data_IF_200604074432
#
_entry.id   IF_200604074432
#
_cell.length_a   1.000
_cell.length_b   1.000
_cell.length_c   1.000
_cell.angle_alpha   90.00
_cell.angle_beta   90.00
_cell.angle_gamma   90.00
#
_symmetry.space_group_name_H-M   'P 1'
#
loop_
_entity.id
_entity.type
_entity.pdbx_description
1 polymer ?
#
# COMPACT_ATOMS: atom_id res chain seq x y z
N UNK A 1 1.90 1.55 -11.94
CA UNK A 1 1.02 2.89 -11.20
C UNK A 1 2.14 3.99 -11.33
N UNK A 2 1.13 5.13 -11.13
CA UNK A 2 2.38 6.42 -10.87
C UNK A 2 2.89 6.29 -9.02
N UNK A 3 4.28 6.34 -8.88
CA UNK A 3 4.83 5.92 -7.63
C UNK A 3 5.71 7.23 -7.34
N UNK A 4 6.53 7.41 -6.52
CA UNK A 4 6.95 7.98 -5.54
C UNK A 4 7.83 7.39 -4.46
N UNK A 5 9.03 7.50 -4.71
CA UNK A 5 9.98 7.05 -3.58
C UNK A 5 10.25 7.63 -2.15
N UNK A 6 10.03 7.12 -1.04
CA UNK A 6 9.86 7.93 0.08
C UNK A 6 11.37 7.26 0.90
N UNK A 7 11.63 8.13 1.76
CA UNK A 7 13.01 7.63 3.08
C UNK A 7 12.28 8.26 4.19
N UNK A 8 11.93 7.02 4.94
CA UNK A 8 11.56 7.18 6.66
C UNK A 8 12.79 6.51 7.56
N UNK A 9 13.40 7.13 7.97
CA UNK A 9 13.92 6.16 9.28
C UNK A 9 15.44 5.48 8.63
N UNK A 10 15.24 5.54 7.35
CA UNK A 10 17.00 4.92 6.66
C UNK A 10 16.53 3.90 5.50
N UNK A 11 15.24 3.46 6.33
CA UNK A 11 14.31 2.64 5.02
C UNK A 11 13.94 3.46 3.65
N UNK A 12 13.66 2.53 2.40
CA UNK A 12 13.12 3.15 1.59
C UNK A 12 11.81 2.35 1.15
N UNK A 13 10.40 3.29 0.55
CA UNK A 13 9.50 2.58 0.40
C UNK A 13 9.34 3.34 -0.85
N UNK A 14 8.61 2.51 -1.89
CA UNK A 14 7.89 2.91 -2.92
C UNK A 14 6.41 3.55 -2.12
N UNK A 15 5.51 4.28 -2.80
CA UNK A 15 4.39 4.57 -2.71
C UNK A 15 3.59 5.30 -4.06
N UNK A 16 2.25 4.30 -3.92
CA UNK A 16 2.09 4.06 -5.07
C UNK A 16 0.34 3.62 -4.91
N UNK A 17 -0.71 4.28 -5.72
CA UNK A 17 -2.14 4.25 -5.38
C UNK A 17 -2.40 4.63 -3.61
N UNK A 18 -2.71 3.54 -2.87
CA UNK A 18 -3.42 3.66 -1.50
C UNK A 18 -2.21 2.55 -0.76
N UNK A 19 -1.28 2.25 -1.52
CA UNK A 19 -0.50 1.10 -1.05
C UNK A 19 1.00 1.47 -0.70
N UNK A 20 2.07 1.66 0.72
CA UNK A 20 3.44 1.45 0.58
C UNK A 20 4.05 0.76 0.38
N UNK A 21 5.14 0.31 0.23
CA UNK A 21 5.97 -1.03 -0.19
C UNK A 21 7.18 -0.71 0.26
N UNK A 22 7.22 -1.54 1.57
CA UNK A 22 9.11 -1.27 1.58
C UNK A 22 9.95 -1.97 0.49
N UNK A 23 10.87 -1.56 0.22
CA UNK A 23 12.05 -1.81 -0.77
C UNK A 23 13.15 -2.72 0.35
N UNK A 24 13.39 -4.15 -0.13
CA UNK A 24 14.46 -4.83 0.54
C UNK A 24 15.82 -3.75 0.45
N UNK A 25 16.51 -3.33 1.55
CA UNK A 25 17.49 -2.32 1.81
C UNK A 25 19.26 -3.38 1.40
N UNK A 26 19.13 -4.74 1.40
CA UNK A 26 20.36 -5.20 0.66
C UNK A 26 20.43 -4.82 -0.81
N UNK A 27 19.29 -5.07 -1.58
CA UNK A 27 19.44 -4.90 -3.20
C UNK A 27 18.83 -3.77 -3.76
N UNK A 28 18.15 -2.63 -2.45
CA UNK A 28 17.41 -1.22 -3.30
C UNK A 28 17.58 -0.81 -4.23
N UNK A 29 18.44 -0.68 -4.93
CA UNK A 29 19.27 0.11 -6.34
C UNK A 29 18.71 -1.17 -7.41
N UNK A 30 18.59 -2.32 -6.62
CA UNK A 30 18.56 -3.18 -8.10
C UNK A 30 17.10 -3.58 -8.57
N UNK A 31 16.39 -3.59 -6.72
CA UNK A 31 14.85 -4.13 -7.08
C UNK A 31 14.22 -2.51 -7.24
N UNK A 32 14.72 -1.38 -7.31
CA UNK A 32 14.03 -0.21 -7.63
C UNK A 32 13.78 0.00 -9.54
N UNK A 33 15.45 0.01 -9.60
CA UNK A 33 15.49 -0.53 -11.24
C UNK A 33 14.44 -1.78 -12.03
N UNK A 34 14.43 -2.83 -11.18
CA UNK A 34 13.39 -4.00 -11.54
C UNK A 34 12.14 -3.57 -11.49
N UNK A 35 11.65 -2.73 -10.48
CA UNK A 35 10.25 -1.90 -10.27
C UNK A 35 10.05 -0.99 -11.10
N UNK A 36 10.82 -0.32 -12.15
CA UNK A 36 10.48 0.53 -13.12
C UNK A 36 10.83 1.95 -12.81
N UNK A 37 11.45 2.08 -11.33
CA UNK A 37 11.99 3.38 -11.14
C UNK A 37 13.32 3.34 -11.81
N UNK A 38 13.32 4.29 -12.40
CA UNK A 38 14.33 5.30 -13.41
C UNK A 38 15.04 6.43 -12.61
N UNK A 39 14.62 6.84 -12.16
CA UNK A 39 15.38 8.25 -11.22
C UNK A 39 15.06 7.84 -10.04
N UNK A 40 16.21 7.87 -9.33
CA UNK A 40 16.58 7.77 -7.67
C UNK A 40 16.46 9.79 -7.29
N UNK A 41 15.09 10.23 -6.83
CA UNK A 41 15.61 11.09 -5.65
C UNK A 41 14.55 10.88 -4.93
N UNK A 42 14.97 10.01 -3.54
CA UNK A 42 13.74 9.39 -2.71
C UNK A 42 13.56 11.04 -1.69
N UNK A 43 12.05 10.96 -1.50
CA UNK A 43 11.67 12.64 -0.79
C UNK A 43 11.61 11.77 0.59
N UNK A 44 12.51 12.56 1.41
CA UNK A 44 12.29 12.34 2.97
C UNK A 44 10.72 12.85 3.27
N UNK A 45 9.94 11.86 4.45
CA UNK A 45 8.95 11.96 4.56
C UNK A 45 9.07 11.61 6.50
N UNK A 46 7.74 11.77 6.73
CA UNK A 46 7.41 11.31 8.72
C UNK A 46 6.87 9.98 8.22
N UNK A 47 6.89 9.07 9.42
CA UNK A 47 6.59 8.01 9.56
C UNK A 47 4.72 8.32 9.68
N UNK A 48 4.29 9.34 10.51
CA UNK A 48 3.02 9.44 10.28
C UNK A 48 2.65 9.55 8.83
N UNK A 49 3.28 10.46 7.84
CA UNK A 49 2.42 10.34 6.43
C UNK A 49 2.51 9.28 5.78
N UNK A 50 3.80 8.50 5.68
CA UNK A 50 4.10 6.88 5.78
C UNK A 50 3.03 6.35 6.22
N UNK A 51 2.69 6.40 7.50
CA UNK A 51 1.72 5.30 7.96
C UNK A 51 0.08 6.11 7.44
N UNK A 52 -0.07 6.77 6.64
CA UNK A 52 -1.43 7.18 5.74
C UNK A 52 -1.72 6.16 5.16
N UNK A 53 -0.91 5.39 4.00
CA UNK A 53 -0.84 4.25 3.45
C UNK A 53 -0.95 3.35 4.01
N UNK A 54 -1.80 2.37 3.11
CA UNK A 54 -2.01 0.91 3.54
C UNK A 54 -0.95 0.07 3.13
N UNK A 55 0.04 -0.93 4.33
CA UNK A 55 1.06 -1.96 4.05
C UNK A 55 0.64 -3.02 2.86
N UNK A 56 1.68 -2.49 1.47
CA UNK A 56 1.52 -3.41 1.06
C UNK A 56 2.69 -4.59 1.18
N UNK A 57 3.12 -5.80 0.25
CA UNK A 57 3.78 -6.53 -0.17
C UNK A 57 5.04 -6.11 -0.71
N UNK A 58 6.21 -6.20 0.50
CA UNK A 58 7.66 -5.67 0.66
C UNK A 58 8.09 -6.24 -1.36
N UNK A 59 9.08 -5.05 -1.72
CA UNK A 59 9.43 -4.84 -3.53
C UNK A 59 10.58 -5.72 -2.79
N UNK A 60 10.59 -6.98 -3.36
CA UNK A 60 12.35 -7.65 -2.94
C UNK A 60 12.47 -8.69 -3.99
N UNK A 61 13.26 -9.24 -4.38
CA UNK A 61 14.02 -10.29 -5.09
C UNK A 61 12.79 -11.76 -5.15
N UNK A 62 12.45 -11.89 -6.26
CA UNK A 62 11.53 -12.54 -5.90
C UNK A 62 12.44 -13.99 -5.87
N UNK A 63 11.98 -15.04 -4.37
CA UNK A 63 12.34 -16.37 -4.41
C UNK A 63 11.28 -17.43 -4.76
N UNK A 64 11.92 -18.21 -5.37
CA UNK A 64 10.63 -19.54 -5.30
C UNK A 64 11.72 -20.55 -4.63
N UNK A 65 10.95 -21.15 -3.49
CA UNK A 65 11.36 -22.18 -2.83
C UNK A 65 11.57 -23.57 -2.99
N UNK A 66 12.41 -24.16 -3.03
CA UNK A 66 12.69 -25.60 -3.68
C UNK A 66 12.79 -25.31 -5.05
N UNK A 67 13.50 -24.39 -5.28
CA UNK A 67 14.24 -24.28 -6.62
C UNK A 67 14.98 -25.21 -7.42
N UNK A 68 14.72 -26.17 -8.13
CA UNK A 68 15.60 -27.04 -9.05
C UNK A 68 14.98 -28.20 -8.62
N UNK A 69 14.23 -28.67 -8.16
CA UNK A 69 13.43 -29.77 -7.59
C UNK A 69 12.52 -30.27 -8.78
N UNK A 70 12.31 -31.45 -9.12
CA UNK A 70 11.56 -32.17 -10.27
C UNK A 70 10.14 -31.86 -9.68
N UNK A 71 9.09 -31.58 -10.32
CA UNK A 71 7.41 -31.00 -9.54
C UNK A 71 6.79 -32.46 -10.60
N UNK A 72 5.76 -32.93 -9.44
CA UNK A 72 4.85 -33.28 -9.72
C UNK A 72 3.76 -33.55 -10.83
N UNK A 73 3.38 -34.31 -12.25
CA UNK A 73 2.92 -34.25 -13.27
C UNK A 73 3.49 -33.05 -13.73
N UNK A 74 4.49 -32.88 -14.10
CA UNK A 74 5.91 -31.63 -14.88
C UNK A 74 6.71 -32.69 -15.63
N UNK A 75 6.51 -34.02 -15.81
CA UNK A 75 7.32 -35.31 -16.29
C UNK A 75 6.96 -34.58 -18.11
N UNK A 76 8.10 -34.35 -18.68
CA UNK A 76 7.98 -34.04 -20.12
C UNK A 76 9.26 -34.85 -20.78
N UNK A 77 8.98 -34.97 -22.05
CA UNK A 77 10.03 -35.72 -22.99
C UNK A 77 11.46 -35.64 -22.95
N UNK A 78 11.76 -34.21 -23.08
CA UNK A 78 13.04 -33.52 -22.42
C UNK A 78 13.31 -33.48 -21.21
N UNK A 79 12.28 -33.57 -20.26
CA UNK A 79 13.17 -33.91 -19.02
C UNK A 79 12.46 -32.84 -17.91
N UNK A 80 12.29 -33.56 -16.85
CA UNK A 80 11.70 -33.14 -15.84
C UNK A 80 10.75 -31.38 -15.84
N UNK A 81 10.02 -30.80 -15.38
CA UNK A 81 9.89 -29.54 -15.22
C UNK A 81 10.39 -29.35 -13.37
N UNK A 82 10.86 -28.19 -13.52
CA UNK A 82 11.74 -27.85 -12.23
C UNK A 82 10.90 -27.35 -11.36
N UNK A 83 10.64 -26.99 -10.04
CA UNK A 83 10.16 -25.89 -9.18
C UNK A 83 11.06 -24.48 -9.75
N UNK A 84 10.41 -23.17 -9.39
CA UNK A 84 11.64 -22.19 -10.05
C UNK A 84 11.17 -21.80 -11.57
N UNK A 85 11.73 -22.69 -12.23
CA UNK A 85 12.02 -22.76 -13.60
C UNK A 85 10.49 -21.78 -14.02
N UNK A 86 11.06 -21.12 -15.47
CA UNK A 86 10.28 -20.00 -16.09
C UNK A 86 9.37 -20.89 -17.96
N UNK A 87 8.15 -21.05 -17.37
CA UNK A 87 8.43 -21.60 -19.12
C UNK A 87 7.07 -20.96 -19.71
N UNK A 88 7.06 -20.76 -20.50
CA UNK A 88 6.13 -20.05 -22.00
C UNK A 88 5.31 -21.12 -22.87
N UNK A 89 4.08 -20.59 -22.80
CA UNK A 89 3.56 -21.94 -23.96
C UNK A 89 3.32 -21.25 -25.51
N UNK A 90 3.84 -22.17 -26.05
CA UNK A 90 3.89 -21.58 -27.51
C UNK A 90 2.44 -21.56 -27.95
N UNK A 91 2.66 -20.24 -28.58
CA UNK A 91 1.95 -19.73 -29.79
C UNK A 91 1.13 -18.62 -28.72
N UNK A 92 1.17 -18.22 -27.33
CA UNK A 92 0.53 -17.13 -26.42
C UNK A 92 1.90 -15.99 -26.56
N UNK A 93 1.59 -14.96 -26.26
CA UNK A 93 2.21 -13.53 -26.46
C UNK A 93 3.74 -13.79 -25.21
N UNK A 94 5.06 -13.48 -26.11
CA UNK A 94 6.23 -13.84 -25.19
C UNK A 94 6.21 -12.76 -23.81
N UNK A 95 6.21 -11.91 -23.34
CA UNK A 95 5.39 -11.83 -21.92
C UNK A 95 4.56 -12.44 -21.09
N UNK A 96 3.24 -13.44 -22.11
CA UNK A 96 2.78 -14.43 -21.05
C UNK A 96 3.56 -15.42 -20.18
N UNK A 97 4.61 -15.40 -19.12
CA UNK A 97 5.39 -16.46 -18.55
C UNK A 97 4.41 -16.95 -17.27
N UNK A 98 4.78 -18.43 -16.88
CA UNK A 98 4.40 -18.73 -15.69
C UNK A 98 6.22 -19.21 -14.78
N UNK A 99 5.59 -19.22 -13.57
CA UNK A 99 6.48 -20.09 -13.06
C UNK A 99 6.21 -20.90 -12.54
N UNK A 100 6.84 -22.17 -12.13
CA UNK A 100 6.57 -23.62 -11.68
C UNK A 100 6.50 -23.33 -10.27
N UNK A 101 5.35 -23.53 -9.42
CA UNK A 101 5.47 -23.63 -8.39
C UNK A 101 5.98 -25.19 -7.26
N UNK A 102 6.19 -25.04 -5.90
CA UNK A 102 6.23 -26.29 -5.75
C UNK A 102 5.10 -27.21 -5.31
N UNK A 103 4.00 -26.72 -5.45
CA UNK A 103 2.62 -27.48 -5.25
C UNK A 103 2.12 -28.30 -6.71
N UNK A 104 3.06 -27.68 -7.86
CA UNK A 104 2.69 -28.24 -9.19
C UNK A 104 1.78 -27.18 -9.52
N UNK A 105 1.60 -26.55 -9.11
CA UNK A 105 0.90 -25.39 -9.86
C UNK A 105 1.86 -24.21 -10.54
N UNK A 106 1.13 -23.42 -11.98
CA UNK A 106 2.08 -22.52 -12.76
C UNK A 106 1.09 -21.17 -12.25
N UNK A 107 2.48 -20.76 -11.81
CA UNK A 107 1.74 -18.92 -11.34
C UNK A 107 2.29 -17.99 -12.43
N UNK A 108 1.47 -17.43 -12.93
CA UNK A 108 1.84 -16.17 -13.75
C UNK A 108 2.50 -14.90 -13.54
N UNK A 109 3.55 -14.94 -13.76
CA UNK A 109 4.84 -13.82 -13.94
C UNK A 109 4.50 -12.48 -14.49
N UNK A 110 4.16 -11.67 -13.40
CA UNK A 110 3.89 -9.89 -13.91
C UNK A 110 5.22 -9.67 -14.54
N UNK A 111 5.05 -8.87 -15.90
CA UNK A 111 5.99 -8.28 -15.87
C UNK A 111 7.43 -7.11 -14.31
N UNK A 112 6.73 -6.75 -13.66
CA UNK A 112 7.13 -6.79 -12.51
C UNK A 112 7.35 -8.02 -11.63
N UNK A 113 6.82 -8.95 -11.49
CA UNK A 113 7.57 -10.45 -11.11
C UNK A 113 8.73 -10.67 -11.78
N UNK A 114 8.55 -11.00 -13.01
CA UNK A 114 9.76 -11.54 -13.60
C UNK A 114 10.95 -10.34 -13.47
N UNK A 115 10.98 -9.35 -13.42
CA UNK A 115 11.96 -8.51 -13.26
C UNK A 115 12.39 -8.81 -11.71
N UNK A 116 11.86 -9.04 -10.82
CA UNK A 116 12.26 -9.09 -9.95
C UNK A 116 12.47 -10.70 -9.10
N UNK A 117 12.32 -11.92 -10.05
CA UNK A 117 12.51 -13.10 -10.33
C UNK A 117 13.98 -12.97 -10.71
N UNK A 118 14.10 -12.25 -11.99
CA UNK A 118 15.45 -12.08 -12.39
C UNK A 118 16.60 -11.89 -11.20
N UNK A 119 16.26 -11.14 -10.26
CA UNK A 119 17.15 -10.61 -9.31
C UNK A 119 17.29 -11.59 -8.04
N UNK A 120 16.27 -13.07 -7.98
CA UNK A 120 16.10 -13.55 -7.04
C UNK A 120 16.66 -14.95 -7.57
N UNK A 121 15.48 -16.05 -7.63
CA UNK A 121 16.15 -17.73 -8.15
C UNK A 121 16.39 -17.16 -9.80
N UNK A 122 15.91 -16.20 -10.27
CA UNK A 122 15.86 -16.40 -12.05
C UNK A 122 17.70 -16.36 -12.00
N UNK A 123 18.19 -15.76 -10.97
CA UNK A 123 19.86 -15.41 -11.07
C UNK A 123 20.80 -16.89 -11.46
N UNK A 124 20.04 -18.52 -10.96
CA UNK A 124 19.99 -19.37 -11.46
C UNK A 124 19.65 -20.05 -12.15
N UNK A 125 18.37 -19.81 -12.45
CA UNK A 125 17.13 -20.28 -13.54
C UNK A 125 17.07 -19.26 -14.34
N UNK A 126 18.06 -19.10 -15.41
CA UNK A 126 17.92 -17.92 -16.60
C UNK A 126 16.96 -18.34 -17.80
N UNK A 127 16.98 -19.74 -18.27
CA UNK A 127 16.25 -19.94 -19.40
C UNK A 127 15.13 -20.26 -19.22
N UNK A 128 14.04 -19.52 -19.93
CA UNK A 128 12.84 -19.49 -20.57
C UNK A 128 12.31 -20.83 -21.19
N UNK A 129 11.75 -22.24 -20.65
CA UNK A 129 11.26 -22.90 -21.60
C UNK A 129 10.19 -23.00 -22.15
N UNK A 130 10.29 -23.26 -23.80
CA UNK A 130 8.84 -23.06 -24.54
C UNK A 130 8.21 -24.37 -24.20
N UNK A 131 7.01 -24.98 -23.56
CA UNK A 131 6.58 -26.05 -23.66
C UNK A 131 5.04 -25.48 -24.71
N UNK A 132 4.45 -26.72 -25.04
CA UNK A 132 3.16 -26.82 -25.69
C UNK A 132 1.65 -26.89 -24.45
N UNK A 133 1.11 -26.46 -24.94
CA UNK A 133 0.00 -26.31 -23.89
C UNK A 133 -0.39 -27.64 -23.49
N UNK A 134 -0.29 -28.74 -24.15
CA UNK A 134 -0.73 -30.12 -24.20
C UNK A 134 0.45 -30.93 -22.74
N UNK A 135 1.56 -30.06 -23.10
CA UNK A 135 2.78 -30.80 -21.99
C UNK A 135 2.46 -30.23 -20.64
N UNK A 136 2.03 -29.30 -20.34
CA UNK A 136 1.46 -28.69 -19.47
C UNK A 136 0.23 -28.66 -18.44
N UNK A 137 -0.51 -29.75 -19.45
CA UNK A 137 -2.10 -30.01 -19.14
C UNK A 137 -2.13 -30.34 -17.78
N UNK A 138 -1.44 -30.97 -17.42
CA UNK A 138 -1.77 -31.66 -15.66
C UNK A 138 -1.42 -31.20 -14.84
N UNK A 139 -0.93 -29.59 -14.84
CA UNK A 139 -0.19 -28.81 -13.85
C UNK A 139 -1.67 -27.94 -13.86
N UNK A 140 -1.30 -27.52 -12.51
CA UNK A 140 -2.71 -26.44 -12.35
C UNK A 140 -1.97 -25.17 -11.98
N UNK A 141 -3.06 -24.27 -12.64
CA UNK A 141 -3.00 -22.78 -12.59
C UNK A 141 -3.09 -22.02 -10.97
N UNK A 142 -2.40 -21.17 -10.79
CA UNK A 142 -2.15 -20.94 -9.61
C UNK A 142 -3.11 -19.72 -9.42
N UNK A 143 -4.15 -19.75 -8.17
CA UNK A 143 -4.90 -18.45 -7.86
C UNK A 143 -4.73 -17.05 -8.10
N UNK A 144 -3.27 -17.18 -7.75
CA UNK A 144 -2.75 -15.70 -7.30
C UNK A 144 -1.38 -16.05 -8.29
N UNK A 145 -0.75 -14.49 -9.36
CA UNK A 145 0.55 -14.09 -9.59
C UNK A 145 1.62 -14.90 -8.50
N UNK A 146 2.82 -15.27 -9.19
CA UNK A 146 4.22 -15.08 -8.62
C UNK A 146 4.04 -13.75 -7.63
N UNK A 147 5.00 -13.63 -6.89
CA UNK A 147 5.15 -12.55 -5.73
C UNK A 147 4.27 -11.83 -4.75
N UNK A 148 4.20 -10.48 -4.88
CA UNK A 148 3.28 -9.73 -3.59
C UNK A 148 1.78 -9.70 -4.18
N UNK A 149 0.94 -10.00 -3.63
CA UNK A 149 -0.28 -10.19 -3.98
C UNK A 149 -0.88 -8.84 -4.06
N UNK A 150 -0.24 -8.05 -4.35
CA UNK A 150 -0.56 -6.79 -4.29
C UNK A 150 0.24 -5.59 -5.30
N UNK A 151 1.58 -6.12 -5.89
CA UNK A 151 2.47 -5.90 -6.53
C UNK A 151 1.05 -5.22 -8.04
N UNK A 152 1.48 -4.69 -8.59
CA UNK A 152 1.28 -3.65 -9.52
C UNK A 152 1.79 -4.53 -11.11
N UNK A 153 0.92 -5.05 -12.06
CA UNK A 153 1.45 -5.89 -13.36
C UNK A 153 3.12 -5.72 -14.09
N UNK A 154 2.48 -4.30 -14.80
CA UNK A 154 3.50 -3.70 -15.46
C UNK A 154 4.68 -2.86 -14.63
N UNK A 155 4.82 -2.59 -13.47
CA UNK A 155 5.78 -1.91 -12.01
C UNK A 155 4.77 -0.74 -12.13
N UNK A 156 6.00 0.23 -11.94
CA UNK A 156 5.60 1.64 -11.38
C UNK A 156 6.01 2.66 -12.27
N UNK A 157 5.62 3.98 -12.13
CA UNK A 157 6.12 4.87 -12.97
C UNK A 157 6.36 6.29 -12.16
N UNK A 158 7.69 7.13 -12.13
CA UNK A 158 7.87 7.80 -11.23
C UNK A 158 6.83 8.66 -11.48
N UNK A 159 6.95 9.49 -10.96
CA UNK A 159 6.24 10.78 -10.57
C UNK A 159 7.41 12.08 -11.36
N UNK A 160 6.62 12.91 -11.66
CA UNK A 160 7.60 13.40 -12.51
C UNK A 160 8.25 14.77 -11.55
N UNK A 161 9.87 15.62 -12.05
CA UNK A 161 10.07 16.35 -11.03
C UNK A 161 9.63 17.89 -10.65
N UNK A 162 8.34 17.59 -11.81
CA UNK A 162 8.25 19.02 -11.58
C UNK A 162 6.46 18.99 -10.19
N UNK A 163 6.26 17.52 -10.32
CA UNK A 163 5.32 17.20 -9.31
C UNK A 163 5.82 16.93 -7.95
N UNK A 164 5.03 17.24 -6.95
CA UNK A 164 5.23 16.63 -5.52
C UNK A 164 4.19 15.67 -4.76
N UNK A 165 4.85 14.94 -4.18
CA UNK A 165 3.49 13.73 -4.04
C UNK A 165 3.21 14.29 -2.45
N UNK A 166 1.63 13.86 -2.59
CA UNK A 166 0.65 14.36 -1.41
C UNK A 166 0.04 13.07 -1.23
N UNK A 167 -0.52 12.77 -0.28
CA UNK A 167 -1.62 12.04 0.49
C UNK A 167 -2.79 12.55 0.09
N UNK A 168 -3.97 11.91 -0.34
CA UNK A 168 -5.40 12.53 -0.52
C UNK A 168 -5.91 11.61 0.37
N UNK A 169 -6.72 11.99 1.46
CA UNK A 169 -8.10 11.57 1.41
C UNK A 169 -9.27 11.14 0.16
N UNK A 170 -9.67 10.35 -0.50
CA UNK A 170 -10.25 10.09 -1.41
C UNK A 170 -11.47 9.03 -0.69
N UNK A 171 -13.07 9.93 -0.77
CA UNK A 171 -14.25 9.03 -0.49
C UNK A 171 -14.57 8.99 -2.02
N UNK A 172 -15.31 7.59 -2.08
CA UNK A 172 -16.17 6.98 -2.92
C UNK A 172 -17.20 6.30 -2.94
N UNK A 173 -18.21 5.59 -3.41
CA UNK A 173 -19.04 4.57 -3.07
C UNK A 173 -18.79 3.42 -2.86
N UNK A 174 -17.05 2.83 -2.46
CA UNK A 174 -16.96 2.23 -1.16
C UNK A 174 -16.30 2.48 0.06
N UNK A 175 -16.15 3.78 0.19
CA UNK A 175 -15.90 4.26 1.81
C UNK A 175 -14.68 5.11 1.28
N UNK A 176 -13.88 5.41 2.80
CA UNK A 176 -12.97 6.65 2.18
C UNK A 176 -11.71 5.89 2.29
N UNK A 177 -10.60 6.15 1.56
CA UNK A 177 -9.27 5.63 1.47
C UNK A 177 -8.31 7.13 1.24
N UNK A 178 -7.09 6.48 1.89
CA UNK A 178 -5.60 7.41 1.32
C UNK A 178 -5.31 7.10 -0.53
N UNK A 179 -4.90 7.58 -1.35
CA UNK A 179 -4.26 7.54 -2.68
C UNK A 179 -3.21 8.63 -2.28
N UNK A 180 -2.61 8.20 -3.49
CA UNK A 180 -1.09 9.39 -3.77
C UNK A 180 -1.60 9.89 -4.76
N UNK A 181 -1.68 11.49 -4.00
CA UNK A 181 -2.13 12.69 -5.38
C UNK A 181 -0.78 13.49 -5.95
N UNK A 182 -0.64 13.50 -6.80
CA UNK A 182 -0.03 14.92 -7.04
C UNK A 182 0.00 16.30 -7.26
N UNK A 183 0.45 17.39 -6.58
CA UNK A 183 0.45 18.76 -6.88
C UNK A 183 1.84 19.30 -7.70
N UNK A 184 1.68 20.49 -8.34
CA UNK A 184 2.97 20.81 -8.67
C UNK A 184 3.67 21.58 -7.71
N UNK A 185 5.12 21.46 -8.11
CA UNK A 185 6.13 21.50 -7.19
C UNK A 185 6.23 23.42 -7.00
N UNK A 186 5.92 24.30 -7.92
CA UNK A 186 5.47 25.35 -8.03
C UNK A 186 4.56 26.24 -6.96
N UNK A 187 3.58 25.30 -6.93
CA UNK A 187 2.53 25.59 -5.74
C UNK A 187 3.36 25.89 -3.98
N UNK A 188 3.35 26.75 -3.68
CA UNK A 188 4.06 26.83 -2.06
C UNK A 188 2.71 26.38 -1.15
N UNK A 189 2.96 25.38 -0.39
CA UNK A 189 2.56 24.80 0.55
C UNK A 189 3.34 25.13 2.15
N UNK A 190 2.66 25.69 2.98
CA UNK A 190 3.16 26.27 4.58
C UNK A 190 2.91 24.96 5.24
N UNK A 191 3.84 24.62 5.99
CA UNK A 191 3.48 23.23 6.70
C UNK A 191 2.69 23.53 8.22
N UNK A 192 2.04 22.93 8.58
CA UNK A 192 0.87 23.15 9.25
C UNK A 192 -0.56 22.34 9.21
N UNK A 193 -1.69 22.50 9.64
CA UNK A 193 -3.12 22.10 9.06
C UNK A 193 -3.83 23.53 9.09
N UNK A 194 -5.01 23.41 8.16
CA UNK A 194 -5.28 24.71 7.58
C UNK A 194 -6.76 24.24 7.73
N UNK A 195 -7.70 24.54 8.11
CA UNK A 195 -8.95 24.44 7.97
C UNK A 195 -9.83 25.62 7.58
N UNK A 196 -11.14 25.69 6.52
CA UNK A 196 -11.45 26.70 6.34
C UNK A 196 -12.19 27.69 7.57
N UNK A 197 -11.93 29.13 7.55
CA UNK A 197 -12.87 29.59 8.84
C UNK A 197 -14.13 28.89 8.42
N UNK A 198 -15.03 29.03 9.87
CA UNK A 198 -15.83 28.52 10.58
C UNK A 198 -16.59 27.15 9.60
N UNK A 199 -15.48 26.10 9.78
CA UNK A 199 -15.76 24.74 9.27
C UNK A 199 -15.19 24.23 10.34
N UNK A 200 -15.40 22.64 10.57
CA UNK A 200 -14.71 21.78 10.89
C UNK A 200 -15.30 20.13 10.60
N UNK A 201 -14.72 18.90 11.40
CA UNK A 201 -15.15 17.57 11.13
C UNK A 201 -15.66 17.15 11.90
N UNK A 202 -17.12 16.30 11.83
CA UNK A 202 -17.00 15.73 12.66
C UNK A 202 -16.71 13.77 12.12
N UNK A 203 -16.09 13.40 12.81
CA UNK A 203 -15.53 12.28 12.12
C UNK A 203 -15.40 10.73 13.05
N UNK A 204 -15.86 9.80 12.29
CA UNK A 204 -15.38 8.42 12.44
C UNK A 204 -14.52 7.31 12.33
N UNK A 205 -13.17 7.76 12.86
CA UNK A 205 -11.73 7.40 13.01
C UNK A 205 -11.39 6.17 13.49
N UNK A 206 -11.73 5.54 12.27
CA UNK A 206 -11.30 3.95 12.84
C UNK A 206 -10.26 3.23 12.45
N UNK A 207 -9.67 2.46 12.62
CA UNK A 207 -8.08 1.79 12.68
C UNK A 207 -8.74 1.04 11.46
N UNK A 208 -7.30 0.50 10.82
CA UNK A 208 -7.68 -0.16 9.49
C UNK A 208 -8.17 -1.68 9.64
N UNK A 209 -8.74 -2.21 9.27
CA UNK A 209 -8.66 -3.90 8.78
C UNK A 209 -10.76 -4.13 9.48
N UNK A 210 -11.17 -5.42 9.31
CA UNK A 210 -12.96 -5.59 9.47
C UNK A 210 -12.33 -5.95 11.32
N UNK A 211 -13.46 -5.04 12.02
CA UNK A 211 -13.57 -5.01 13.34
C UNK A 211 -13.13 -3.96 14.42
N UNK A 212 -12.10 -2.71 13.47
CA UNK A 212 -11.34 -1.60 14.21
C UNK A 212 -12.49 -0.58 14.81
N UNK A 213 -13.43 -0.85 16.02
CA UNK A 213 -14.12 0.41 16.55
C UNK A 213 -13.53 1.29 16.32
N UNK A 214 -14.20 2.47 15.66
CA UNK A 214 -14.24 3.81 15.53
C UNK A 214 -14.20 4.67 16.45
N UNK A 215 -13.66 5.66 16.68
CA UNK A 215 -13.42 6.87 17.53
C UNK A 215 -14.24 8.18 17.64
N UNK A 216 -15.50 8.73 17.51
CA UNK A 216 -15.94 9.63 16.83
C UNK A 216 -15.07 11.11 17.42
N UNK A 217 -15.07 11.69 16.57
CA UNK A 217 -14.17 12.51 17.22
C UNK A 217 -14.16 13.84 16.38
N UNK A 218 -14.40 15.08 17.10
CA UNK A 218 -14.35 16.46 16.62
C UNK A 218 -13.27 17.27 15.90
N UNK A 219 -13.17 17.52 14.59
CA UNK A 219 -12.03 18.02 14.40
C UNK A 219 -12.72 19.66 14.57
N UNK A 220 -11.94 20.92 14.86
CA UNK A 220 -12.36 22.40 15.02
C UNK A 220 -11.91 23.00 13.77
N UNK A 221 -11.94 23.93 13.80
CA UNK A 221 -11.99 25.21 12.78
C UNK A 221 -10.15 25.55 12.95
N UNK A 222 -9.58 25.48 14.34
CA UNK A 222 -7.64 25.28 14.27
C UNK A 222 -6.86 24.60 13.68
N UNK A 223 -7.82 22.99 13.40
CA UNK A 223 -7.25 21.70 13.25
C UNK A 223 -7.16 20.68 14.32
N UNK A 224 -7.43 21.11 15.53
CA UNK A 224 -7.10 20.41 16.66
C UNK A 224 -8.44 19.40 16.60
N UNK A 225 -8.17 17.95 17.14
CA UNK A 225 -8.99 16.72 16.89
C UNK A 225 -9.04 16.78 18.71
N UNK A 226 -10.79 16.06 18.87
CA UNK A 226 -10.96 16.02 20.15
C UNK A 226 -12.03 15.01 19.98
N UNK A 227 -11.42 14.04 21.20
CA UNK A 227 -11.86 12.28 20.90
C UNK A 227 -13.17 12.29 22.03
N UNK A 228 -14.25 11.81 21.34
CA UNK A 228 -15.49 11.60 22.01
C UNK A 228 -15.55 10.02 22.45
N UNK A 229 -15.29 9.42 24.02
CA UNK A 229 -15.31 8.58 23.79
C UNK A 229 -16.78 8.19 24.44
N UNK A 230 -17.09 6.79 24.21
CA UNK A 230 -18.43 6.52 24.47
C UNK A 230 -20.01 7.19 23.65
N UNK A 231 -19.74 8.15 22.97
CA UNK A 231 -20.71 8.68 21.72
C UNK A 231 -21.16 8.11 21.27
N UNK A 232 -22.64 8.21 21.26
CA UNK A 232 -23.92 7.65 20.49
C UNK A 232 -24.58 8.55 19.93
N UNK A 233 -25.69 7.89 18.62
CA UNK A 233 -26.23 9.08 18.28
C UNK A 233 -26.87 10.34 18.64
N UNK A 234 -26.75 9.80 20.50
CA UNK A 234 -27.80 11.13 21.45
C UNK A 234 -26.52 12.17 21.40
N UNK A 235 -25.02 11.95 21.74
CA UNK A 235 -24.19 12.47 21.49
C UNK A 235 -24.01 13.27 20.47
N UNK A 236 -24.28 12.97 19.24
CA UNK A 236 -23.88 13.67 17.93
C UNK A 236 -25.32 14.92 17.80
N UNK A 237 -26.37 14.57 18.68
CA UNK A 237 -27.59 15.12 17.91
C UNK A 237 -27.50 16.52 18.91
N UNK A 238 -26.88 16.07 20.49
CA UNK A 238 -26.49 17.17 21.00
C UNK A 238 -25.26 18.35 20.82
N UNK A 239 -24.46 17.95 19.95
CA UNK A 239 -23.36 18.22 19.40
C UNK A 239 -24.13 19.70 18.05
N UNK A 240 -25.31 19.25 17.61
CA UNK A 240 -26.17 20.29 16.58
C UNK A 240 -26.02 19.13 15.28
N UNK A 241 -25.40 18.32 15.05
CA UNK A 241 -25.20 17.20 14.08
C UNK A 241 -25.99 15.76 13.61
N UNK A 242 -26.17 15.58 12.34
CA UNK A 242 -27.32 14.16 12.17
C UNK A 242 -26.21 13.49 12.10
N UNK A 243 -25.99 12.29 12.02
CA UNK A 243 -25.55 10.88 11.57
C UNK A 243 -25.12 10.58 10.79
N UNK A 244 -25.92 11.61 9.25
CA UNK A 244 -24.78 11.75 7.68
C UNK A 244 -24.24 12.83 7.84
N UNK A 245 -24.00 13.38 9.03
CA UNK A 245 -22.98 14.28 9.43
C UNK A 245 -21.51 13.97 9.31
N UNK A 246 -21.44 12.22 9.79
CA UNK A 246 -20.50 12.11 10.07
C UNK A 246 -19.66 11.41 8.76
N UNK A 247 -18.26 12.16 8.84
CA UNK A 247 -17.33 11.43 7.83
C UNK A 247 -16.79 10.28 8.35
N UNK A 248 -16.52 9.18 7.64
CA UNK A 248 -15.33 7.53 8.12
C UNK A 248 -14.34 8.01 7.77
N UNK A 249 -13.26 8.11 8.43
CA UNK A 249 -12.05 8.29 8.33
C UNK A 249 -11.05 6.75 8.67
N UNK A 250 -9.65 6.96 8.08
CA UNK A 250 -8.41 6.25 9.12
C UNK A 250 -7.87 6.67 10.19
N UNK A 251 -7.70 6.35 11.16
CA UNK A 251 -7.46 6.81 12.22
C UNK A 251 -5.86 7.68 12.54
N UNK A 252 -5.27 7.32 11.06
CA UNK A 252 -3.94 7.86 10.63
C UNK A 252 -3.81 9.63 10.09
N UNK A 253 -4.90 10.01 10.16
CA UNK A 253 -5.57 11.23 9.10
C UNK A 253 -5.71 12.41 10.57
N UNK A 254 -6.39 11.76 11.40
CA UNK A 254 -6.58 11.97 12.79
C UNK A 254 -5.11 12.38 13.58
N UNK A 255 -4.41 11.34 13.23
CA UNK A 255 -2.84 10.92 14.00
C UNK A 255 -1.83 12.07 13.45
N UNK A 256 -2.38 13.17 12.24
CA UNK A 256 -2.27 14.19 11.84
C UNK A 256 -2.03 15.50 12.75
N UNK A 257 -3.17 15.73 13.25
CA UNK A 257 -3.71 16.79 13.97
C UNK A 257 -3.21 16.59 15.49
N UNK A 258 -2.98 17.87 15.88
CA UNK A 258 -3.06 18.21 17.15
C UNK A 258 -4.14 17.78 18.33
N UNK A 259 -3.57 16.66 19.16
CA UNK A 259 -5.18 16.44 20.27
C UNK A 259 -5.15 17.53 21.10
N UNK A 260 -6.73 17.60 21.07
CA UNK A 260 -7.31 18.09 22.22
C UNK A 260 -7.49 17.36 22.99
N UNK A 261 -8.31 17.84 24.41
CA UNK A 261 -8.86 16.87 25.77
C UNK A 261 -9.97 16.42 25.09
N UNK A 262 -10.45 15.03 25.71
CA UNK A 262 -11.39 14.43 25.58
C UNK A 262 -12.54 15.29 25.66
N UNK A 263 -14.20 14.79 25.12
CA UNK A 263 -14.85 15.56 25.20
C UNK A 263 -16.24 14.59 25.33
N UNK A 264 -15.89 14.55 27.01
CA UNK A 264 -17.05 13.33 27.61
C UNK A 264 -18.28 14.29 28.76
N UNK A 265 -18.94 13.35 29.23
CA UNK A 265 -20.35 14.09 30.32
C UNK A 265 -19.25 14.19 31.44
N UNK A 266 -18.57 13.42 31.67
CA UNK A 266 -17.62 13.20 32.98
C UNK A 266 -16.64 14.67 32.90
N UNK A 267 -16.02 14.64 32.02
CA UNK A 267 -14.98 16.37 32.05
C UNK A 267 -16.06 17.47 32.14
N UNK A 268 -17.28 17.29 31.39
CA UNK A 268 -17.82 18.60 31.07
C UNK A 268 -18.60 18.90 32.57
N UNK A 269 -18.31 17.50 33.45
CA UNK A 269 -18.62 18.37 34.93
C UNK A 269 -18.01 18.35 36.23
N UNK A 270 -16.61 18.31 35.46
CA UNK A 270 -15.54 18.31 36.30
C UNK A 270 -15.45 20.35 36.42
N UNK A 271 -15.04 20.56 37.78
CA UNK A 271 -14.78 22.27 38.24
C UNK A 271 -13.37 22.11 37.60
N UNK A 272 -13.28 23.21 36.87
CA UNK A 272 -11.76 24.14 36.42
C UNK A 272 -11.09 24.22 37.66
N UNK A 273 -10.09 23.79 37.66
CA UNK A 273 -8.57 23.97 38.85
C UNK A 273 -8.05 24.77 38.09
N UNK A 274 -8.25 25.91 37.90
CA UNK A 274 -7.49 26.98 37.52
C UNK A 274 -5.68 26.84 38.33
N UNK A 275 -5.10 26.45 37.54
CA UNK A 275 -3.90 26.51 38.20
C UNK A 275 -2.99 27.78 38.13
N UNK A 276 -2.93 28.49 39.47
CA UNK A 276 -2.80 29.90 39.17
C UNK A 276 -1.58 29.84 39.77
N UNK A 277 -1.05 30.61 38.68
CA UNK A 277 0.89 31.09 38.69
C UNK A 277 1.80 30.49 37.97
#
# INVERSE_FOLDING_TARGET
SRAVVVENGGDRWVVADGLRYRVDGENADAVLRAAGIDSLAPVRVSSDWLNLFSPGAPLEPLVITDAGTPVAGGALDDGPLLVGEVVHTSGSPAEQRFVVQPDGALATLSPLAWQLYQLGSGRTMTAVRDVSASAVASLHTAKAPAGGADWPADGFTSITSGDRACALLSADSGGTRTVLATAPSSRTATAGVTVQAGHGALVDAAGRGSGSAGMLTLVDATGTAFALPGADDETVKRLGYAPDDVGTIEQSWVALLKSGPELSTSAAGATSTASAG
#
